data_IF_260744152236
#
_entry.id   IF_260744152236
#
_cell.length_a   1.000
_cell.length_b   1.000
_cell.length_c   1.000
_cell.angle_alpha   90.00
_cell.angle_beta   90.00
_cell.angle_gamma   90.00
#
_symmetry.space_group_name_H-M   'P 1'
#
loop_
_entity.id
_entity.type
_entity.pdbx_description
1 polymer ?
#
# COMPACT_ATOMS: atom_id res chain seq x y z
N UNK A 1 -6.74 18.07 -10.94
CA UNK A 1 -6.18 17.93 -9.62
C UNK A 1 -6.15 16.60 -9.31
N UNK A 2 -4.90 16.23 -8.92
CA UNK A 2 -4.60 15.08 -8.59
C UNK A 2 -4.83 14.49 -7.43
N UNK A 3 -5.92 14.32 -6.42
CA UNK A 3 -6.48 14.25 -5.38
C UNK A 3 -5.96 12.48 -5.03
N UNK A 4 -4.52 12.34 -4.84
CA UNK A 4 -3.75 11.31 -3.93
C UNK A 4 -4.36 11.47 -2.36
N UNK A 5 -5.43 10.53 -2.22
CA UNK A 5 -5.92 11.12 -0.69
C UNK A 5 -5.38 10.18 -0.10
N UNK A 6 -4.31 10.10 0.39
CA UNK A 6 -3.80 9.16 1.72
C UNK A 6 -4.04 9.34 2.95
N UNK A 7 -5.14 8.43 3.27
CA UNK A 7 -5.42 8.39 4.51
C UNK A 7 -4.49 8.04 5.78
N UNK A 8 -3.35 8.87 5.41
CA UNK A 8 -1.93 8.22 6.20
C UNK A 8 -1.42 9.23 6.92
N UNK A 9 -0.76 9.17 8.26
CA UNK A 9 0.01 9.86 8.67
C UNK A 9 1.65 9.35 8.31
N UNK A 10 1.93 10.06 7.13
CA UNK A 10 3.26 9.84 6.72
C UNK A 10 3.80 11.26 8.04
N UNK A 11 4.83 10.37 8.98
CA UNK A 11 5.72 11.40 9.61
C UNK A 11 6.77 12.36 8.73
N UNK A 12 5.84 13.48 9.53
CA UNK A 12 6.56 14.56 8.56
C UNK A 12 7.87 14.92 9.54
N UNK A 13 8.93 14.85 9.04
CA UNK A 13 10.11 15.77 10.51
C UNK A 13 9.89 17.12 10.07
N UNK A 14 10.51 17.89 10.96
CA UNK A 14 10.38 19.16 10.98
C UNK A 14 12.00 19.47 12.04
N UNK A 15 12.42 20.67 11.73
CA UNK A 15 13.70 20.82 12.62
C UNK A 15 12.98 22.66 13.09
N UNK A 16 13.06 22.62 14.08
CA UNK A 16 13.24 23.58 15.37
C UNK A 16 14.38 24.14 15.79
N UNK A 17 14.45 25.05 15.47
CA UNK A 17 15.49 25.85 16.48
C UNK A 17 14.85 26.28 17.88
N UNK A 18 13.68 26.70 18.13
CA UNK A 18 13.57 26.71 19.60
C UNK A 18 12.58 25.61 19.77
N UNK A 19 13.11 25.24 21.34
CA UNK A 19 12.31 24.75 22.04
C UNK A 19 10.92 24.56 22.05
N UNK A 20 10.08 23.09 21.41
CA UNK A 20 8.75 23.09 21.28
C UNK A 20 8.21 23.04 23.09
N UNK A 21 7.47 24.12 23.65
CA UNK A 21 6.76 24.65 24.64
C UNK A 21 5.79 23.50 24.64
N UNK A 22 4.59 23.25 23.82
CA UNK A 22 3.57 22.46 23.65
C UNK A 22 3.38 21.96 22.70
N UNK A 23 3.46 20.92 22.10
CA UNK A 23 3.36 20.03 21.48
C UNK A 23 1.60 20.04 20.96
N UNK A 24 1.02 19.63 22.18
CA UNK A 24 -0.41 19.55 21.94
C UNK A 24 -1.25 20.51 21.36
N UNK A 25 -1.02 21.74 22.29
CA UNK A 25 -0.96 23.03 21.59
C UNK A 25 -0.78 23.33 20.40
N UNK A 26 0.18 23.26 19.53
CA UNK A 26 0.70 23.28 18.37
C UNK A 26 -0.02 22.20 17.18
N UNK A 27 0.01 20.78 17.68
CA UNK A 27 -0.80 20.25 16.91
C UNK A 27 -1.99 20.64 16.51
N UNK A 28 -2.87 21.18 18.09
CA UNK A 28 -4.12 22.21 17.65
C UNK A 28 -4.04 23.07 16.87
N UNK A 29 -3.58 24.01 16.72
CA UNK A 29 -2.81 25.00 16.03
C UNK A 29 -2.98 24.50 14.45
N UNK A 30 -2.35 23.60 14.24
CA UNK A 30 -2.07 23.08 12.79
C UNK A 30 -3.19 22.61 12.27
N UNK A 31 -3.91 21.71 12.74
CA UNK A 31 -5.43 21.08 12.64
C UNK A 31 -6.48 22.72 12.55
N UNK A 32 -6.00 23.71 12.93
CA UNK A 32 -6.95 24.95 12.42
C UNK A 32 -6.41 25.23 11.05
N UNK A 33 -5.39 25.32 11.08
CA UNK A 33 -4.88 25.80 9.56
C UNK A 33 -4.84 25.09 8.62
N UNK A 34 -4.80 23.49 8.78
CA UNK A 34 -4.76 22.13 7.71
C UNK A 34 -6.02 22.18 7.23
N UNK A 35 -5.84 21.75 5.84
CA UNK A 35 -7.44 21.48 4.99
C UNK A 35 -8.10 20.11 6.01
N UNK A 36 -8.81 20.53 5.76
CA UNK A 36 -9.82 18.98 6.56
C UNK A 36 -9.44 17.54 6.32
N UNK A 37 -9.11 17.33 4.71
CA UNK A 37 -8.46 15.86 4.71
C UNK A 37 -6.93 15.64 5.18
N UNK A 38 -6.43 16.70 6.12
CA UNK A 38 -5.18 16.59 7.10
C UNK A 38 -5.71 16.82 7.89
N UNK A 39 -5.20 15.58 9.46
CA UNK A 39 -5.35 15.72 10.61
C UNK A 39 -3.87 15.46 11.48
N UNK A 40 -3.31 16.01 12.15
CA UNK A 40 -2.09 16.02 13.22
C UNK A 40 -2.71 15.54 14.59
N UNK A 41 -2.07 14.36 14.94
CA UNK A 41 -3.09 13.35 16.10
C UNK A 41 -1.76 13.98 16.94
N UNK A 42 -0.09 13.71 16.93
CA UNK A 42 0.72 13.84 17.66
C UNK A 42 1.90 14.48 17.23
N UNK A 43 3.07 15.29 18.12
CA UNK A 43 3.82 16.01 17.92
C UNK A 43 4.89 15.57 18.83
N UNK A 44 5.97 14.43 18.39
CA UNK A 44 6.40 13.93 19.21
C UNK A 44 8.26 14.09 18.65
N UNK A 45 9.01 14.35 19.67
CA UNK A 45 10.27 14.72 19.77
C UNK A 45 11.23 13.20 19.69
N UNK A 46 11.98 13.14 18.56
CA UNK A 46 12.61 12.40 17.71
C UNK A 46 14.13 12.47 17.78
N UNK A 47 14.60 11.04 17.34
CA UNK A 47 16.30 10.97 17.18
C UNK A 47 16.97 12.27 16.30
N UNK A 48 18.01 12.99 16.62
CA UNK A 48 18.50 13.84 15.14
C UNK A 48 18.42 13.61 14.19
N UNK A 49 18.87 12.22 13.68
CA UNK A 49 19.25 11.30 12.59
C UNK A 49 18.51 10.54 11.60
N UNK A 50 17.08 10.51 12.85
CA UNK A 50 16.15 10.00 11.70
C UNK A 50 15.34 10.12 10.98
N UNK A 51 15.23 9.50 10.03
CA UNK A 51 14.51 10.22 8.90
C UNK A 51 13.30 9.93 8.36
N UNK A 52 12.20 9.97 8.20
CA UNK A 52 10.95 9.75 8.22
C UNK A 52 10.80 8.94 6.74
N UNK A 53 11.24 8.56 6.07
CA UNK A 53 11.60 7.13 4.67
C UNK A 53 12.31 6.56 4.96
N UNK A 54 13.62 6.66 5.53
CA UNK A 54 15.07 6.01 5.19
C UNK A 54 15.23 5.45 6.69
N UNK A 55 14.60 5.87 7.83
CA UNK A 55 14.64 5.06 9.02
C UNK A 55 13.48 3.92 9.49
N UNK A 56 12.55 3.90 8.85
CA UNK A 56 11.26 3.35 8.63
C UNK A 56 12.03 1.95 8.27
N UNK A 57 11.59 0.72 9.22
CA UNK A 57 11.80 -0.65 9.05
C UNK A 57 10.68 -1.17 8.23
N UNK A 58 9.44 -0.79 8.18
CA UNK A 58 8.43 -1.72 7.35
C UNK A 58 7.52 -0.70 7.36
N UNK A 59 6.19 -1.18 6.28
CA UNK A 59 5.32 -0.08 5.83
C UNK A 59 4.14 -1.22 5.43
N UNK A 60 3.12 -0.75 5.56
CA UNK A 60 1.99 -1.95 5.49
C UNK A 60 0.72 -0.85 4.75
N UNK A 61 0.50 -1.87 3.75
CA UNK A 61 -0.50 -0.95 3.14
C UNK A 61 -1.34 -2.08 2.84
N UNK A 62 -3.31 -0.88 2.80
CA UNK A 62 -4.21 -1.57 2.60
C UNK A 62 -4.87 -1.36 0.73
N UNK A 63 -5.50 -2.32 0.05
CA UNK A 63 -6.02 -2.21 -0.80
C UNK A 63 -7.47 -2.22 -1.09
N UNK A 64 -8.45 -1.60 -0.87
CA UNK A 64 -9.69 -2.25 -0.81
C UNK A 64 -10.82 -1.99 -1.88
N UNK A 65 -11.58 -3.17 -1.85
CA UNK A 65 -12.36 -3.51 -3.14
C UNK A 65 -13.97 -3.59 -2.74
N UNK A 66 -14.83 -3.71 -3.44
CA UNK A 66 -16.14 -3.54 -3.31
C UNK A 66 -17.01 -4.65 -4.57
N UNK A 67 -18.14 -5.34 -4.24
CA UNK A 67 -18.64 -6.22 -5.40
C UNK A 67 -19.87 -5.57 -5.74
N UNK A 68 -20.27 -4.50 -4.82
CA UNK A 68 -21.87 -4.41 -4.75
C UNK A 68 -21.52 -2.30 -4.97
N UNK A 69 -21.99 -2.18 -6.13
CA UNK A 69 -22.50 -0.70 -6.04
C UNK A 69 -22.97 0.29 -4.99
N UNK A 70 -21.55 1.13 -4.26
CA UNK A 70 -21.94 2.23 -3.55
C UNK A 70 -21.24 3.02 -3.31
N UNK A 71 -22.55 4.41 -3.15
CA UNK A 71 -22.02 5.49 -3.23
C UNK A 71 -20.77 6.13 -2.45
N UNK A 72 -21.05 5.53 -1.39
CA UNK A 72 -19.88 6.00 -0.18
C UNK A 72 -18.91 5.43 -0.19
N UNK A 73 -18.06 4.48 -1.08
CA UNK A 73 -17.28 3.23 -1.27
C UNK A 73 -16.80 3.70 -2.31
N UNK A 74 -16.98 4.26 -3.25
CA UNK A 74 -16.79 4.71 -5.05
C UNK A 74 -15.43 5.70 -4.82
N UNK A 75 -15.11 6.52 -3.55
CA UNK A 75 -13.74 7.28 -3.85
C UNK A 75 -12.53 6.58 -3.44
N UNK A 76 -12.80 5.88 -2.30
CA UNK A 76 -12.12 5.10 -1.30
C UNK A 76 -12.07 3.73 -1.55
N UNK A 77 -12.27 2.94 -3.33
CA UNK A 77 -12.66 1.38 -3.01
C UNK A 77 -12.58 1.37 -4.32
N UNK A 78 -12.55 -0.07 -4.87
CA UNK A 78 -12.61 -0.38 -6.26
C UNK A 78 -13.64 -1.51 -6.62
N UNK A 79 -14.70 -0.99 -7.35
CA UNK A 79 -15.89 -1.89 -7.90
C UNK A 79 -15.58 -2.75 -8.41
N UNK A 80 -15.58 -4.00 -8.40
CA UNK A 80 -15.60 -5.18 -9.20
C UNK A 80 -16.50 -6.02 -9.33
N UNK A 81 -16.92 -6.24 -10.54
CA UNK A 81 -18.34 -6.65 -11.10
C UNK A 81 -17.81 -8.19 -11.73
N UNK A 82 -17.08 -9.11 -10.99
CA UNK A 82 -16.77 -10.01 -10.93
C UNK A 82 -16.33 -11.16 -9.87
N UNK A 83 -16.61 -12.40 -9.62
CA UNK A 83 -16.86 -13.12 -8.79
C UNK A 83 -15.36 -13.73 -8.47
N UNK A 84 -14.50 -13.42 -7.09
CA UNK A 84 -13.39 -13.60 -7.14
C UNK A 84 -12.77 -14.82 -6.15
N UNK A 85 -12.28 -15.90 -6.32
CA UNK A 85 -11.65 -16.48 -5.62
C UNK A 85 -10.25 -15.96 -4.63
N UNK A 86 -11.44 -15.22 -3.09
CA UNK A 86 -10.26 -15.38 -2.48
C UNK A 86 -9.06 -15.94 -1.72
N UNK A 87 -9.65 -17.42 -1.61
CA UNK A 87 -8.91 -18.50 -0.93
C UNK A 87 -7.64 -18.78 -1.80
N UNK A 88 -7.82 -18.55 -3.50
CA UNK A 88 -6.77 -19.07 -4.11
C UNK A 88 -6.02 -17.68 -3.97
N UNK A 89 -6.40 -16.54 -4.26
CA UNK A 89 -5.86 -15.32 -3.85
C UNK A 89 -4.83 -15.25 -3.18
N UNK A 90 -5.46 -15.80 -1.16
CA UNK A 90 -4.50 -15.65 -0.47
C UNK A 90 -3.36 -16.81 -0.35
N UNK A 91 -3.38 -18.04 -1.21
CA UNK A 91 -2.64 -18.84 -1.44
C UNK A 91 -1.57 -18.18 -2.62
N UNK A 92 -1.83 -17.45 -3.28
CA UNK A 92 -0.74 -16.46 -4.25
C UNK A 92 0.00 -15.61 -3.38
N UNK A 93 -1.11 -15.13 -2.27
CA UNK A 93 -0.07 -13.59 -1.29
C UNK A 93 0.79 -14.76 -0.07
N UNK A 94 0.55 -16.04 -0.35
CA UNK A 94 1.73 -16.65 0.40
C UNK A 94 2.74 -16.53 -0.28
N UNK A 95 2.60 -16.81 -1.52
CA UNK A 95 3.92 -17.19 -2.41
C UNK A 95 4.55 -15.86 -2.46
N UNK A 96 4.15 -14.52 -2.28
CA UNK A 96 5.18 -13.55 -2.13
C UNK A 96 6.02 -13.67 -1.49
N UNK A 97 5.96 -14.04 -0.10
CA UNK A 97 6.28 -14.35 1.25
C UNK A 97 7.81 -15.32 0.94
N UNK A 98 7.71 -15.57 -0.27
CA UNK A 98 8.77 -17.00 -0.71
C UNK A 98 9.73 -16.10 -1.37
N UNK A 99 9.75 -14.65 -2.02
CA UNK A 99 10.58 -13.81 -2.69
C UNK A 99 11.15 -12.85 -2.72
N UNK A 100 12.31 -12.86 -2.75
CA UNK A 100 12.67 -11.06 -2.36
C UNK A 100 12.67 -10.08 -3.46
N UNK A 101 12.73 -10.84 -4.69
CA UNK A 101 13.09 -9.93 -5.99
C UNK A 101 11.68 -9.37 -6.71
N UNK A 102 11.07 -8.29 -6.75
CA UNK A 102 10.22 -7.76 -7.20
C UNK A 102 9.55 -7.25 -8.50
N UNK A 103 11.02 -6.93 -9.54
CA UNK A 103 11.00 -6.66 -10.48
C UNK A 103 9.66 -6.25 -11.44
N UNK A 104 8.98 -7.70 -11.89
CA UNK A 104 7.52 -8.05 -12.11
C UNK A 104 6.99 -7.02 -11.83
N UNK A 105 6.70 -6.16 -10.57
CA UNK A 105 6.31 -5.60 -10.27
C UNK A 105 6.68 -4.27 -10.09
N UNK A 106 7.70 -3.59 -10.58
CA UNK A 106 8.28 -2.55 -10.76
C UNK A 106 7.67 -1.22 -11.84
N UNK A 107 7.42 -0.46 -11.77
CA UNK A 107 7.05 0.09 -13.03
C UNK A 107 8.34 0.69 -13.73
N UNK A 108 8.26 0.27 -15.51
CA UNK A 108 8.92 0.17 -16.38
C UNK A 108 9.48 1.70 -15.85
N UNK A 109 10.84 1.78 -16.62
CA UNK A 109 11.50 3.26 -16.46
C UNK A 109 11.59 3.89 -15.11
N UNK A 110 11.70 2.71 -13.96
CA UNK A 110 11.67 3.57 -12.86
C UNK A 110 13.40 3.51 -12.46
N UNK A 111 13.96 4.45 -12.25
CA UNK A 111 15.26 4.73 -11.76
C UNK A 111 15.47 3.85 -9.96
N UNK A 112 15.85 2.79 -9.87
CA UNK A 112 15.51 2.12 -8.80
C UNK A 112 16.87 1.17 -8.60
N UNK A 113 17.97 1.39 -7.96
CA UNK A 113 19.06 0.54 -7.61
C UNK A 113 19.04 -0.72 -7.47
N UNK A 114 17.80 -1.08 -7.14
CA UNK A 114 17.13 -2.52 -6.73
C UNK A 114 16.32 -2.90 -6.41
N UNK A 115 15.24 -4.43 -6.87
CA UNK A 115 14.15 -4.59 -7.49
C UNK A 115 13.86 -5.60 -5.59
N UNK A 116 14.79 -5.75 -4.91
CA UNK A 116 15.00 -6.42 -3.80
C UNK A 116 14.00 -5.95 -2.37
N UNK A 117 13.16 -6.44 -2.22
CA UNK A 117 11.94 -6.16 -1.13
C UNK A 117 11.51 -7.54 -0.38
N UNK A 118 11.55 -7.40 1.36
CA UNK A 118 10.91 -8.76 1.98
C UNK A 118 9.51 -7.91 2.23
N UNK A 119 9.02 -9.19 1.77
CA UNK A 119 7.47 -9.38 1.76
C UNK A 119 7.30 -10.35 3.11
N UNK A 120 6.78 -9.71 4.55
CA UNK A 120 6.70 -10.39 5.39
C UNK A 120 5.14 -10.78 5.84
N UNK A 121 4.03 -9.71 5.12
CA UNK A 121 2.70 -10.65 5.24
C UNK A 121 2.01 -9.88 4.15
N UNK A 122 1.05 -11.01 3.19
CA UNK A 122 0.16 -10.24 2.03
C UNK A 122 -0.92 -11.27 2.36
N UNK A 123 -2.42 -10.71 2.56
CA UNK A 123 -3.71 -11.28 2.62
C UNK A 123 -4.48 -10.74 2.30
N UNK A 124 -5.62 -11.30 2.00
CA UNK A 124 -6.84 -10.85 1.78
C UNK A 124 -8.02 -11.16 2.78
N UNK A 125 -8.79 -9.66 3.34
CA UNK A 125 -9.54 -10.39 4.65
C UNK A 125 -11.25 -9.98 4.05
N UNK A 126 -11.70 -9.90 4.75
CA UNK A 126 -13.54 -9.83 4.20
C UNK A 126 -13.83 -9.22 5.51
N UNK A 127 -14.26 -7.89 5.31
CA UNK A 127 -14.83 -7.44 6.09
C UNK A 127 -16.32 -6.87 6.18
N UNK A 128 -17.40 -7.37 4.80
CA UNK A 128 -18.62 -7.23 5.00
C UNK A 128 -18.67 -8.16 3.75
N UNK A 129 -20.18 -8.92 3.55
CA UNK A 129 -20.37 -9.79 2.48
C UNK A 129 -19.73 -9.36 1.05
N UNK A 130 -19.88 -8.09 1.03
CA UNK A 130 -19.33 -7.46 -0.37
C UNK A 130 -18.38 -6.59 0.01
N UNK A 131 -17.35 -6.54 0.50
CA UNK A 131 -16.28 -5.45 1.00
C UNK A 131 -15.54 -6.49 1.76
N UNK A 132 -13.64 -5.95 0.62
CA UNK A 132 -12.81 -6.98 1.02
C UNK A 132 -11.49 -6.08 0.93
N UNK A 133 -10.50 -6.28 1.82
CA UNK A 133 -9.41 -5.69 1.59
C UNK A 133 -8.42 -6.21 1.40
N UNK A 134 -6.76 -5.73 0.09
CA UNK A 134 -5.62 -6.80 0.54
C UNK A 134 -4.50 -6.19 1.26
N UNK A 135 -4.66 -6.92 2.66
CA UNK A 135 -3.11 -6.09 3.11
C UNK A 135 -1.36 -6.34 2.96
N UNK A 136 -0.32 -5.71 2.78
CA UNK A 136 0.30 -6.21 2.61
C UNK A 136 1.40 -5.46 3.15
N UNK A 137 2.36 -6.04 4.10
CA UNK A 137 3.27 -5.42 4.69
C UNK A 137 4.84 -5.92 4.31
N UNK A 138 5.95 -4.90 4.41
CA UNK A 138 7.16 -5.58 3.33
C UNK A 138 8.20 -4.40 4.18
N UNK A 139 9.33 -4.31 4.46
CA UNK A 139 10.50 -3.26 4.48
C UNK A 139 10.39 -2.58 3.41
N UNK A 140 10.33 -2.38 2.16
CA UNK A 140 9.97 -1.16 1.25
C UNK A 140 9.10 -1.85 0.45
N UNK A 141 8.78 -1.01 -0.59
CA UNK A 141 8.26 -1.36 -2.15
C UNK A 141 8.70 -0.64 -2.89
N UNK A 142 8.62 -0.92 -4.00
CA UNK A 142 8.58 -0.53 -5.60
C UNK A 142 7.52 0.71 -6.01
N UNK A 143 8.28 1.48 -6.70
CA UNK A 143 7.37 2.32 -7.29
C UNK A 143 5.86 1.55 -8.28
N UNK A 144 5.20 1.65 -7.96
CA UNK A 144 3.49 1.12 -8.15
C UNK A 144 3.64 -0.65 -8.20
N UNK A 145 3.99 -0.92 -7.37
CA UNK A 145 4.15 -2.49 -6.55
C UNK A 145 2.87 -3.25 -6.15
N UNK A 146 2.30 -2.29 -5.32
CA UNK A 146 1.20 -2.91 -4.81
C UNK A 146 0.02 -3.27 -5.55
N UNK A 147 0.05 -1.94 -6.28
CA UNK A 147 -1.20 -1.84 -7.33
C UNK A 147 -1.22 -2.72 -8.38
N UNK A 148 0.16 -3.31 -8.92
CA UNK A 148 0.45 -4.30 -9.89
C UNK A 148 0.54 -5.99 -9.25
N UNK A 149 0.81 -5.60 -7.62
CA UNK A 149 0.32 -7.36 -6.83
C UNK A 149 -1.03 -7.67 -7.09
N UNK A 150 -1.81 -6.17 -6.76
CA UNK A 150 -3.05 -6.88 -6.58
C UNK A 150 -3.62 -6.83 -7.61
N UNK A 151 -3.75 -6.45 -8.70
CA UNK A 151 -3.74 -6.80 -10.37
C UNK A 151 -3.47 -7.79 -10.88
N UNK A 152 -2.17 -8.46 -10.38
CA UNK A 152 -2.29 -10.10 -10.73
C UNK A 152 -2.53 -11.10 -9.89
N UNK A 153 -2.86 -10.67 -8.44
CA UNK A 153 -3.71 -11.48 -7.66
C UNK A 153 -5.06 -11.53 -8.08
N UNK A 154 -5.85 -10.43 -8.51
CA UNK A 154 -7.08 -10.07 -9.08
C UNK A 154 -7.29 -11.34 -10.28
N UNK A 155 -6.11 -11.43 -11.17
CA UNK A 155 -6.18 -12.71 -12.45
C UNK A 155 -6.20 -13.95 -11.94
N UNK A 156 -5.50 -14.09 -10.88
CA UNK A 156 -5.70 -15.42 -10.06
C UNK A 156 -6.95 -16.09 -9.68
N UNK A 157 -7.53 -15.01 -9.26
CA UNK A 157 -8.40 -15.03 -8.18
C UNK A 157 -9.99 -15.23 -8.95
N UNK A 158 -9.82 -14.76 -10.86
CA UNK A 158 -10.46 -14.95 -11.62
C UNK A 158 -10.63 -16.21 -12.50
N UNK A 159 -9.74 -17.10 -12.06
CA UNK A 159 -9.04 -18.03 -12.49
C UNK A 159 -8.55 -17.92 -14.35
N UNK A 160 -7.98 -16.77 -14.46
CA UNK A 160 -6.91 -16.89 -15.47
C UNK A 160 -5.72 -17.04 -15.53
N UNK A 161 -4.94 -17.10 -14.11
CA UNK A 161 -3.63 -17.12 -14.19
C UNK A 161 -3.75 -18.38 -13.09
N UNK A 162 -3.22 -19.01 -13.10
CA UNK A 162 -2.45 -20.43 -12.25
C UNK A 162 -1.61 -19.85 -10.83
N UNK A 163 -1.22 -20.74 -9.83
CA UNK A 163 -0.22 -20.03 -8.81
C UNK A 163 1.07 -20.52 -9.41
N UNK A 164 1.00 -21.37 -10.55
CA UNK A 164 2.29 -21.51 -11.16
C UNK A 164 3.12 -20.39 -12.45
N UNK A 165 1.75 -20.78 -12.60
CA UNK A 165 2.30 -18.91 -13.70
C UNK A 165 2.36 -17.66 -13.04
N UNK A 166 1.42 -17.55 -11.75
CA UNK A 166 2.05 -16.31 -10.56
C UNK A 166 3.23 -16.26 -10.39
N UNK A 167 4.05 -17.85 -10.02
CA UNK A 167 5.55 -18.32 -9.73
C UNK A 167 6.77 -17.49 -10.91
N UNK A 168 5.92 -17.72 -11.95
CA UNK A 168 6.78 -17.10 -13.38
C UNK A 168 6.46 -16.04 -13.52
N UNK A 169 5.87 -15.46 -13.29
CA UNK A 169 5.61 -13.99 -13.24
C UNK A 169 6.64 -13.47 -12.47
N UNK A 170 6.87 -13.77 -10.99
CA UNK A 170 8.16 -13.27 -10.33
C UNK A 170 9.20 -13.68 -10.83
N UNK A 171 9.52 -14.82 -11.08
CA UNK A 171 10.77 -15.27 -11.44
C UNK A 171 11.02 -14.73 -13.02
N UNK A 172 10.52 -14.18 -13.67
CA UNK A 172 10.24 -13.55 -14.63
C UNK A 172 10.57 -12.30 -14.87
N UNK A 173 11.09 -11.66 -14.19
CA UNK A 173 10.78 -10.41 -13.63
C UNK A 173 10.22 -9.11 -14.50
N UNK A 174 9.30 -9.18 -15.17
CA UNK A 174 8.96 -8.32 -16.69
C UNK A 174 7.80 -8.35 -16.18
N UNK A 175 7.90 -6.87 -16.18
CA UNK A 175 6.35 -6.17 -15.80
C UNK A 175 5.04 -6.39 -17.08
N UNK A 176 5.24 -6.93 -18.11
CA UNK A 176 4.26 -7.10 -19.08
C UNK A 176 3.59 -8.21 -18.99
N UNK A 177 4.59 -9.69 -18.28
CA UNK A 177 3.72 -10.65 -17.78
C UNK A 177 3.12 -10.35 -16.56
N UNK A 178 3.37 -9.24 -15.71
CA UNK A 178 2.21 -8.97 -14.48
C UNK A 178 0.93 -8.51 -14.91
N UNK A 179 0.12 -9.02 -14.36
CA UNK A 179 -1.54 -8.00 -14.66
C UNK A 179 -1.40 -6.52 -14.14
N UNK A 180 -2.92 -5.88 -14.91
CA UNK A 180 -2.76 -4.80 -14.88
C UNK A 180 -2.91 -3.76 -13.35
N UNK A 181 -1.82 -2.47 -13.72
CA UNK A 181 -1.92 -1.77 -12.38
C UNK A 181 -3.58 -1.12 -11.82
N UNK A 182 -4.00 -1.70 -10.63
CA UNK A 182 -4.92 -1.42 -10.53
C UNK A 182 -5.05 0.16 -9.92
N UNK A 183 -6.11 0.49 -10.27
CA UNK A 183 -6.27 2.46 -10.44
C UNK A 183 -6.05 2.49 -8.53
N UNK A 184 -5.27 3.65 -8.35
CA UNK A 184 -5.14 4.17 -7.10
C UNK A 184 -5.34 4.85 -6.13
N UNK A 185 -7.16 5.05 -6.47
CA UNK A 185 -7.89 5.37 -5.57
C UNK A 185 -8.46 4.64 -4.39
N UNK A 186 -7.73 3.28 -4.47
CA UNK A 186 -7.95 2.12 -3.28
C UNK A 186 -7.08 1.76 -2.76
N UNK A 187 -6.31 2.55 -3.02
CA UNK A 187 -4.76 2.22 -2.46
C UNK A 187 -4.07 3.27 -1.11
N UNK A 188 -4.38 2.58 0.10
CA UNK A 188 -3.84 3.13 1.31
C UNK A 188 -2.33 2.85 2.02
N UNK A 189 -1.37 3.92 2.59
CA UNK A 189 -0.48 3.43 3.42
C UNK A 189 -1.27 3.19 4.53
N UNK A 190 -0.94 1.82 5.29
CA UNK A 190 -1.69 1.96 6.91
C UNK A 190 -1.19 2.22 7.85
N UNK A 191 0.27 1.36 7.76
CA UNK A 191 1.04 1.84 8.69
C UNK A 191 2.70 2.14 8.47
N UNK A 192 3.29 2.73 9.25
CA UNK A 192 4.94 3.03 8.62
C UNK A 192 5.20 2.66 10.30
N UNK A 193 6.04 1.54 10.35
CA UNK A 193 6.93 1.10 11.48
C UNK A 193 8.51 1.83 11.19
N UNK A 194 8.97 2.08 13.15
CA UNK A 194 10.12 2.77 13.08
C UNK A 194 11.25 1.98 14.00
#
# INVERSE_FOLDING_TARGET
>A
PRSTLFPYTPLFRSRSTEQLVDTLVLAKKLNGLLHHDIAVYSIEPVAADLHARFSALSRTYRYYVHTRKDPFLCAYSLELHYQLDYTLMNEAGRILMEYDDFGAFCKAGSDVKTTLCHVTHAQWYQTSPTTWYFEITANRFLRNMVRAVVGTLVEVGRGRMTLDDFRQVIEGKQRTQAGESMPAKALFLEDVSY
#
